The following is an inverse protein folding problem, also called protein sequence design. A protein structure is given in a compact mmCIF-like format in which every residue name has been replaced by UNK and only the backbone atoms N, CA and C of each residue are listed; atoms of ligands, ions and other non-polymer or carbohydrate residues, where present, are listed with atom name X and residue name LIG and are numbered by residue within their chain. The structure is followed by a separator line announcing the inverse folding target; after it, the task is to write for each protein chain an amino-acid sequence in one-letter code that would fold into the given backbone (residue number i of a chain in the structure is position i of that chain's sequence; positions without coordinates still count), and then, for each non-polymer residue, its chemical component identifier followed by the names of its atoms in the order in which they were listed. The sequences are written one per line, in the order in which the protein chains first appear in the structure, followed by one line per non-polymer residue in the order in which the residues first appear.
data_IF_575734328540
#
_entry.id   IF_575734328540
#
_cell.length_a   1.000
_cell.length_b   1.000
_cell.length_c   1.000
_cell.angle_alpha   90.00
_cell.angle_beta   90.00
_cell.angle_gamma   90.00
#
_symmetry.space_group_name_H-M   'P 1'
#
loop_
_entity.id
_entity.type
_entity.pdbx_description
1 polymer ?
#
# COMPACT_ATOMS: atom_id res chain seq x y z
N UNK A 1 -12.62 9.85 14.98
CA UNK A 1 -11.80 9.64 13.41
C UNK A 1 -11.70 10.46 12.49
N UNK A 2 -10.39 10.82 11.79
CA UNK A 2 -10.16 11.39 10.35
C UNK A 2 -10.67 10.58 8.85
N UNK A 3 -12.03 10.96 8.69
CA UNK A 3 -12.40 10.24 7.27
C UNK A 3 -11.86 11.42 6.06
N UNK A 4 -11.96 10.35 5.11
CA UNK A 4 -11.64 11.48 4.12
C UNK A 4 -13.11 12.37 3.11
N UNK A 5 -12.89 13.34 2.96
CA UNK A 5 -13.52 13.99 2.64
C UNK A 5 -14.14 13.80 0.63
N UNK A 6 -15.28 14.33 0.45
CA UNK A 6 -15.81 13.87 -0.84
C UNK A 6 -14.93 14.93 -1.78
N UNK A 7 -14.49 14.86 -2.83
CA UNK A 7 -13.93 15.70 -3.91
C UNK A 7 -14.29 17.16 -3.91
N UNK A 8 -16.01 16.85 -4.34
CA UNK A 8 -16.98 17.92 -4.62
C UNK A 8 -16.60 19.22 -3.30
N UNK A 9 -16.95 18.72 -2.32
CA UNK A 9 -16.83 19.60 -1.04
C UNK A 9 -15.22 20.23 -0.81
N UNK A 10 -13.83 19.56 -1.50
CA UNK A 10 -12.95 20.51 -1.55
C UNK A 10 -13.08 21.34 -2.86
N UNK A 11 -14.16 21.22 -4.06
CA UNK A 11 -13.67 22.06 -4.78
C UNK A 11 -14.45 22.99 -4.55
N UNK A 12 -15.41 23.53 -3.52
CA UNK A 12 -16.28 24.47 -2.55
C UNK A 12 -14.80 25.76 -1.63
N UNK A 13 -14.39 25.28 -1.70
CA UNK A 13 -13.10 25.66 -0.88
C UNK A 13 -12.88 27.20 -1.90
N UNK A 14 -13.29 28.16 -1.43
CA UNK A 14 -12.73 29.39 -2.52
C UNK A 14 -11.92 30.05 -2.27
N UNK A 15 -10.86 29.83 -0.90
CA UNK A 15 -9.71 30.72 -0.22
C UNK A 15 -8.58 29.12 -0.72
N UNK A 16 -7.57 30.12 -1.56
CA UNK A 16 -6.65 29.01 -2.21
C UNK A 16 -5.64 28.48 -1.16
N UNK A 17 -5.33 28.97 -0.23
CA UNK A 17 -4.52 28.69 1.07
C UNK A 17 -5.35 27.57 1.61
N UNK A 18 -6.70 27.93 2.21
CA UNK A 18 -7.42 26.72 2.93
C UNK A 18 -7.64 25.54 1.78
N UNK A 19 -7.81 25.82 0.81
CA UNK A 19 -7.73 24.35 -0.27
C UNK A 19 -6.18 23.95 -0.33
N UNK A 20 -5.01 24.56 -0.27
CA UNK A 20 -4.00 23.68 -0.51
C UNK A 20 -4.00 22.99 0.89
N UNK A 21 -4.29 22.96 2.37
CA UNK A 21 -4.27 23.01 3.34
C UNK A 21 -5.13 21.70 3.35
N UNK A 22 -6.86 21.74 3.16
CA UNK A 22 -7.46 20.52 2.77
C UNK A 22 -6.63 19.62 2.15
N UNK A 23 -6.10 19.62 0.50
CA UNK A 23 -5.63 18.70 0.10
C UNK A 23 -4.39 18.19 0.84
N UNK A 24 -3.61 18.66 1.62
CA UNK A 24 -2.56 17.96 2.39
C UNK A 24 -3.15 17.20 3.00
N UNK A 25 -3.88 17.63 4.00
CA UNK A 25 -4.54 16.45 5.09
C UNK A 25 -5.23 15.35 4.15
N UNK A 26 -6.15 15.68 2.98
CA UNK A 26 -6.94 14.72 2.22
C UNK A 26 -5.82 13.69 1.55
N UNK A 27 -4.36 14.02 1.32
CA UNK A 27 -3.03 13.55 0.99
C UNK A 27 -2.92 12.06 1.82
N UNK A 28 -2.57 12.82 3.27
CA UNK A 28 -2.70 11.96 4.33
C UNK A 28 -2.91 10.96 4.38
N UNK A 29 -4.51 11.36 4.58
CA UNK A 29 -5.56 10.35 5.01
C UNK A 29 -6.00 9.35 3.77
N UNK A 30 -5.34 9.49 2.51
CA UNK A 30 -5.44 8.79 1.30
C UNK A 30 -3.89 7.71 1.28
N UNK A 31 -3.27 8.13 2.08
CA UNK A 31 -1.83 6.74 2.09
C UNK A 31 -2.27 5.90 2.66
N UNK A 32 -3.50 6.41 4.08
CA UNK A 32 -4.32 4.91 4.59
C UNK A 32 -4.32 3.53 3.85
N UNK A 33 -4.92 3.99 2.77
CA UNK A 33 -5.48 2.77 1.72
C UNK A 33 -4.54 2.51 0.54
N UNK A 34 -3.29 3.18 0.88
CA UNK A 34 -1.87 2.61 -0.12
C UNK A 34 -0.74 1.44 1.16
N UNK A 35 -1.11 1.92 2.48
CA UNK A 35 -0.52 1.02 2.96
C UNK A 35 -1.53 -0.50 3.74
N UNK A 36 -2.33 -0.62 3.65
CA UNK A 36 -3.94 -1.47 3.48
C UNK A 36 -3.21 -2.60 2.58
N UNK A 37 -2.91 -2.36 1.02
CA UNK A 37 -3.03 -2.74 0.36
C UNK A 37 -1.77 -3.43 0.16
N UNK A 38 -0.10 -4.01 0.44
CA UNK A 38 0.79 -4.80 1.03
C UNK A 38 0.50 -5.56 1.94
N UNK A 39 -0.18 -4.86 3.16
CA UNK A 39 -1.21 -5.83 4.06
C UNK A 39 -2.21 -7.10 3.52
N UNK A 40 -2.59 -6.69 2.72
CA UNK A 40 -3.97 -7.68 2.10
C UNK A 40 -3.23 -8.21 1.26
N UNK A 41 -2.71 -8.19 0.32
CA UNK A 41 -1.21 -9.14 -0.54
C UNK A 41 -0.66 -10.12 0.61
N UNK A 42 0.13 -9.92 1.75
CA UNK A 42 0.93 -10.59 2.46
C UNK A 42 -0.46 -11.68 3.25
N UNK A 43 -1.31 -10.79 3.71
CA UNK A 43 -2.59 -12.09 4.02
C UNK A 43 -3.03 -13.00 3.44
N UNK A 44 -3.36 -12.55 2.27
CA UNK A 44 -4.50 -13.51 1.62
C UNK A 44 -3.61 -13.89 0.24
N UNK A 45 -2.33 -13.27 -0.26
CA UNK A 45 -2.12 -14.27 -1.37
C UNK A 45 -0.94 -15.15 -0.93
N UNK A 46 -0.19 -14.32 0.49
CA UNK A 46 0.91 -15.33 0.79
C UNK A 46 0.28 -15.92 2.59
N UNK A 47 -0.27 -15.86 2.59
CA UNK A 47 -1.02 -16.22 3.78
C UNK A 47 -0.30 -16.31 5.07
N UNK A 48 -0.11 -15.74 5.51
CA UNK A 48 0.26 -14.77 6.60
C UNK A 48 -0.46 -14.15 7.73
N UNK A 49 -1.10 -15.39 8.01
CA UNK A 49 -2.29 -15.10 8.96
C UNK A 49 -2.25 -15.05 10.40
N UNK A 50 -1.04 -15.91 10.69
CA UNK A 50 -0.70 -15.90 12.31
C UNK A 50 0.69 -15.81 11.92
N UNK A 51 1.56 -15.13 13.60
CA UNK A 51 2.79 -14.94 13.87
C UNK A 51 3.30 -16.39 14.74
N UNK A 52 4.38 -17.01 14.47
CA UNK A 52 4.99 -17.64 15.87
C UNK A 52 5.00 -17.42 16.49
N UNK A 53 4.68 -18.42 17.82
CA UNK A 53 4.85 -17.85 18.91
C UNK A 53 6.20 -17.23 19.36
N UNK A 54 7.55 -18.57 19.43
CA UNK A 54 8.65 -18.01 19.41
C UNK A 54 9.63 -17.50 18.33
N UNK A 55 10.73 -17.10 18.64
CA UNK A 55 11.86 -16.46 17.28
C UNK A 55 11.44 -15.38 16.90
N UNK A 56 11.34 -14.26 17.33
CA UNK A 56 10.98 -12.83 16.99
C UNK A 56 11.76 -12.74 15.79
N UNK A 57 13.47 -12.73 15.88
CA UNK A 57 14.36 -13.03 14.95
C UNK A 57 13.53 -13.36 13.10
N UNK A 58 13.36 -14.85 13.67
CA UNK A 58 12.58 -15.69 12.24
C UNK A 58 11.00 -14.67 12.13
N UNK A 59 10.57 -14.25 12.85
CA UNK A 59 9.13 -13.57 12.54
C UNK A 59 9.32 -12.63 11.79
N UNK A 60 10.73 -11.61 12.30
CA UNK A 60 10.84 -10.30 11.60
C UNK A 60 11.91 -10.35 10.69
N UNK A 61 12.64 -11.58 9.62
CA UNK A 61 12.97 -11.56 8.81
C UNK A 61 11.76 -12.37 7.52
N UNK A 62 11.03 -12.97 8.04
CA UNK A 62 9.53 -13.47 7.30
C UNK A 62 9.18 -12.31 6.71
N UNK A 63 8.53 -11.49 8.02
CA UNK A 63 7.83 -10.42 7.54
C UNK A 63 8.45 -9.13 6.27
N UNK A 64 10.00 -9.14 6.78
CA UNK A 64 10.36 -7.71 5.27
C UNK A 64 10.57 -8.57 4.62
N UNK A 65 10.74 -10.42 4.34
CA UNK A 65 11.00 -10.92 2.99
C UNK A 65 9.65 -11.08 2.44
N UNK A 66 8.47 -10.99 3.21
CA UNK A 66 6.92 -10.83 2.33
C UNK A 66 6.54 -9.28 1.91
N UNK A 67 7.19 -8.68 2.75
CA UNK A 67 7.07 -6.85 1.68
C UNK A 67 7.67 -6.53 0.72
N UNK A 68 9.12 -7.55 0.66
CA UNK A 68 10.12 -7.53 -0.48
C UNK A 68 9.26 -8.03 -1.58
N UNK A 69 8.56 -9.23 -1.85
CA UNK A 69 7.31 -10.05 -2.71
C UNK A 69 6.67 -9.85 -2.34
N UNK A 70 5.59 -8.88 -1.83
CA UNK A 70 4.38 -8.23 -2.21
C UNK A 70 5.27 -7.15 -3.27
N UNK A 71 5.91 -6.30 -3.61
CA UNK A 71 6.26 -5.72 -4.20
C UNK A 71 6.45 -5.94 -5.89
N UNK A 72 7.34 -6.85 -5.46
CA UNK A 72 7.25 -7.96 -7.07
C UNK A 72 6.04 -8.29 -7.50
N UNK A 73 5.21 -9.22 -6.12
CA UNK A 73 3.93 -9.76 -6.84
C UNK A 73 3.17 -8.34 -7.45
N UNK A 74 2.93 -6.60 -6.88
CA UNK A 74 2.38 -5.83 -7.23
C UNK A 74 2.83 -5.73 -8.78
N UNK A 75 3.65 -5.32 -9.01
CA UNK A 75 4.75 -5.04 -10.49
C UNK A 75 4.67 -6.24 -11.48
N UNK A 76 3.94 -7.64 -10.68
CA UNK A 76 4.24 -8.66 -11.68
C UNK A 76 3.63 -8.43 -13.33
N UNK A 77 2.76 -7.20 -13.54
CA UNK A 77 1.73 -7.37 -14.84
C UNK A 77 3.14 -6.72 -15.60
N UNK A 78 3.92 -5.82 -15.06
CA UNK A 78 4.74 -5.38 -16.04
C UNK A 78 6.40 -5.96 -15.66
N UNK A 79 6.30 -6.85 -15.13
CA UNK A 79 8.00 -7.72 -15.51
C UNK A 79 7.14 -9.36 -16.10
N UNK A 80 6.23 -9.36 -16.20
CA UNK A 80 6.27 -10.99 -16.62
C UNK A 80 6.13 -10.70 -18.54
N UNK A 81 5.63 -9.31 -18.81
CA UNK A 81 6.51 -9.11 -20.39
C UNK A 81 7.92 -9.48 -20.78
N UNK A 82 8.37 -8.36 -19.97
CA UNK A 82 9.75 -8.88 -20.32
C UNK A 82 10.49 -9.83 -19.80
N UNK A 83 10.12 -10.73 -19.40
CA UNK A 83 10.60 -12.36 -19.02
C UNK A 83 10.19 -13.26 -20.02
N UNK A 84 9.16 -12.90 -20.80
CA UNK A 84 9.24 -13.61 -22.40
C UNK A 84 9.86 -13.32 -23.31
N UNK A 85 10.51 -12.31 -23.28
CA UNK A 85 11.33 -11.51 -24.20
C UNK A 85 12.91 -12.54 -23.48
N UNK A 86 13.23 -12.84 -23.08
CA UNK A 86 14.60 -12.87 -22.54
C UNK A 86 14.38 -14.55 -22.75
N UNK A 87 13.24 -15.29 -22.97
CA UNK A 87 13.34 -16.72 -23.52
C UNK A 87 12.89 -17.05 -24.67
N UNK A 88 12.78 -16.34 -25.43
CA UNK A 88 13.59 -16.25 -26.75
C UNK A 88 14.93 -16.66 -27.14
#
# INVERSE_FOLDING_TARGET
YLIAEKRSKLKQIKNKRALKRAKRWEHTKAMRAKVEHPFRVIKRQFGYVKVRYRGLAKNTAQVLTLFALSNLWQKRKHLLPAMAELRL
#
